data_IF_775011590260
#
_entry.id   IF_775011590260
#
_cell.length_a   1.000
_cell.length_b   1.000
_cell.length_c   1.000
_cell.angle_alpha   90.00
_cell.angle_beta   90.00
_cell.angle_gamma   90.00
#
_symmetry.space_group_name_H-M   'P 1'
#
loop_
_entity.id
_entity.type
_entity.pdbx_description
1 polymer ?
#
# COMPACT_ATOMS: atom_id res chain seq x y z
N UNK A 1 -23.39 2.71 1.52
CA UNK A 1 -22.25 3.89 1.98
C UNK A 1 -21.90 4.66 1.15
N UNK A 2 -22.10 6.09 1.62
CA UNK A 2 -22.25 7.39 0.86
C UNK A 2 -20.34 7.54 0.91
N UNK A 3 -19.45 7.50 -0.38
CA UNK A 3 -18.08 7.86 -0.19
C UNK A 3 -18.27 9.67 -0.03
N UNK A 4 -17.59 10.55 0.67
CA UNK A 4 -17.26 12.02 0.81
C UNK A 4 -15.92 11.72 0.10
N UNK A 5 -15.85 13.04 -1.02
CA UNK A 5 -14.95 12.89 -1.66
C UNK A 5 -13.69 13.84 -0.86
N UNK A 6 -14.51 14.89 -0.23
CA UNK A 6 -13.31 16.07 0.60
C UNK A 6 -12.54 15.23 1.74
N UNK A 7 -13.63 13.97 2.10
CA UNK A 7 -12.63 13.50 3.79
C UNK A 7 -11.39 12.09 2.87
N UNK A 8 -11.60 12.12 1.29
CA UNK A 8 -10.99 11.23 0.92
C UNK A 8 -9.39 12.07 0.24
N UNK A 9 -9.73 13.41 0.11
CA UNK A 9 -8.77 14.13 -0.04
C UNK A 9 -7.37 14.28 1.26
N UNK A 10 -8.23 14.19 1.83
CA UNK A 10 -7.17 14.34 3.18
C UNK A 10 -6.43 12.78 2.99
N UNK A 11 -6.65 12.52 2.62
CA UNK A 11 -5.47 10.80 2.71
C UNK A 11 -4.20 10.99 1.51
N UNK A 12 -4.18 11.90 1.03
CA UNK A 12 -2.89 12.25 0.15
C UNK A 12 -2.81 13.35 0.46
N UNK A 13 -1.40 13.51 0.92
CA UNK A 13 -0.63 14.68 1.58
C UNK A 13 -0.22 15.63 0.62
N UNK A 14 0.00 15.22 -1.02
CA UNK A 14 -0.25 16.19 -1.73
C UNK A 14 -1.21 16.96 -2.34
N UNK A 15 -2.80 16.43 -1.70
CA UNK A 15 -3.35 17.59 -1.82
C UNK A 15 -4.48 17.94 -0.48
N UNK A 16 -3.47 17.88 0.34
CA UNK A 16 -3.55 18.64 1.79
C UNK A 16 -3.92 20.30 1.83
N UNK A 17 -5.02 20.33 2.85
CA UNK A 17 -5.09 21.93 2.85
C UNK A 17 -3.89 23.08 2.86
N UNK A 18 -3.85 24.21 2.18
CA UNK A 18 -3.05 24.94 1.86
C UNK A 18 -2.52 24.82 0.42
N UNK A 19 -2.19 23.39 -0.16
CA UNK A 19 -2.04 23.54 -1.65
C UNK A 19 -2.75 22.91 -2.79
N UNK A 20 -3.18 24.40 -3.65
CA UNK A 20 -4.39 24.32 -4.41
C UNK A 20 -4.06 23.76 -5.73
N UNK A 21 -3.91 22.34 -5.52
CA UNK A 21 -3.45 21.07 -6.75
C UNK A 21 -4.83 20.75 -6.98
N UNK A 22 -4.70 21.14 -8.53
CA UNK A 22 -5.70 20.75 -9.20
C UNK A 22 -4.76 19.41 -10.18
N UNK A 23 -5.04 18.07 -9.68
CA UNK A 23 -4.33 16.89 -10.76
C UNK A 23 -5.16 15.90 -11.53
N UNK A 24 -5.44 16.14 -12.56
CA UNK A 24 -5.93 15.58 -13.62
C UNK A 24 -5.43 14.81 -14.39
N UNK A 25 -4.29 14.10 -14.09
CA UNK A 25 -3.20 13.23 -14.86
C UNK A 25 -3.13 11.65 -14.16
N UNK A 26 -4.13 11.39 -13.37
CA UNK A 26 -4.23 10.46 -13.04
C UNK A 26 -4.49 8.70 -13.70
N UNK A 27 -4.40 9.00 -15.43
CA UNK A 27 -4.17 8.60 -16.40
C UNK A 27 -2.80 7.86 -16.35
N UNK A 28 -1.79 8.70 -16.13
CA UNK A 28 -0.48 8.63 -16.54
C UNK A 28 0.14 8.23 -14.97
N UNK A 29 -0.15 9.02 -13.94
CA UNK A 29 0.28 8.50 -12.34
C UNK A 29 -0.96 8.18 -11.47
N UNK A 30 -0.72 7.83 -10.93
CA UNK A 30 -1.93 8.15 -9.53
C UNK A 30 -1.25 8.35 -8.25
N UNK A 31 -1.70 9.69 -7.48
CA UNK A 31 -1.20 10.32 -6.35
C UNK A 31 -1.25 8.83 -5.63
N UNK A 32 -0.61 8.35 -3.91
CA UNK A 32 -0.44 7.90 -2.93
C UNK A 32 -0.91 8.76 -2.24
N UNK A 33 -1.99 7.52 -1.42
CA UNK A 33 -2.68 7.71 -0.11
C UNK A 33 -1.46 7.82 1.32
N UNK A 34 -1.62 7.92 2.27
CA UNK A 34 -0.64 8.10 3.28
C UNK A 34 -0.76 6.06 3.68
N UNK A 35 -1.69 5.59 4.09
CA UNK A 35 -1.68 4.41 3.99
C UNK A 35 -0.91 3.48 2.91
N UNK A 36 -0.65 4.24 1.99
CA UNK A 36 0.43 2.98 1.35
C UNK A 36 2.03 4.05 1.73
N UNK A 37 1.75 4.87 2.04
CA UNK A 37 3.50 5.49 2.24
C UNK A 37 3.68 5.25 3.52
N UNK A 38 2.80 4.94 4.18
CA UNK A 38 3.29 4.32 5.75
C UNK A 38 3.62 2.71 5.92
N UNK A 39 2.79 2.19 4.79
CA UNK A 39 3.33 0.62 4.82
C UNK A 39 4.50 0.19 4.35
N UNK A 40 5.38 1.22 3.66
CA UNK A 40 6.29 0.97 2.30
C UNK A 40 7.25 1.44 3.81
N UNK A 41 6.92 3.09 4.41
CA UNK A 41 8.02 3.43 5.44
C UNK A 41 8.07 2.60 6.62
N UNK A 42 6.75 1.93 6.80
CA UNK A 42 6.88 0.31 8.15
C UNK A 42 7.84 -0.73 7.69
N UNK A 43 7.91 -1.13 6.44
CA UNK A 43 8.82 -2.07 5.89
C UNK A 43 10.57 -1.26 6.09
N UNK A 44 10.94 -0.60 5.65
CA UNK A 44 12.25 -0.31 5.41
C UNK A 44 12.38 0.11 7.06
N UNK A 45 11.76 0.88 7.85
CA UNK A 45 12.07 1.37 9.30
C UNK A 45 12.29 0.08 9.93
N UNK A 46 10.97 -1.02 10.30
CA UNK A 46 11.11 -2.06 11.36
C UNK A 46 11.62 -3.71 10.36
N UNK A 47 11.54 -3.88 9.61
CA UNK A 47 11.55 -5.25 8.78
C UNK A 47 12.30 -5.40 7.87
N UNK A 48 13.41 -4.02 7.38
CA UNK A 48 14.42 -3.83 6.09
C UNK A 48 14.85 -5.39 5.72
N UNK A 49 14.53 -6.55 5.53
CA UNK A 49 15.19 -8.15 5.69
C UNK A 49 14.84 -8.73 4.19
N UNK A 50 15.39 -9.30 3.84
CA UNK A 50 15.16 -10.39 2.46
C UNK A 50 14.66 -11.45 3.30
N UNK A 51 13.30 -11.41 1.93
CA UNK A 51 12.49 -12.67 2.67
C UNK A 51 12.31 -13.80 2.15
N UNK A 52 12.30 -15.28 2.46
CA UNK A 52 12.73 -16.46 1.65
C UNK A 52 14.14 -16.57 1.89
N UNK A 53 14.91 -15.98 1.79
CA UNK A 53 16.53 -16.09 2.02
C UNK A 53 17.30 -15.86 3.46
N UNK A 54 16.12 -15.05 4.57
CA UNK A 54 16.73 -14.82 5.68
C UNK A 54 15.62 -15.64 6.56
N UNK A 55 16.21 -16.47 7.15
CA UNK A 55 16.02 -17.49 8.39
C UNK A 55 15.43 -16.71 9.76
N UNK A 56 15.84 -15.75 10.09
CA UNK A 56 15.91 -14.71 11.38
C UNK A 56 14.54 -14.09 11.19
N UNK A 57 14.53 -12.94 12.39
CA UNK A 57 12.81 -12.51 12.67
C UNK A 57 12.44 -11.47 11.64
N UNK A 58 13.35 -10.87 11.12
CA UNK A 58 12.78 -9.67 9.94
C UNK A 58 12.86 -10.53 9.40
N UNK A 59 13.08 -11.54 8.64
CA UNK A 59 12.82 -12.12 7.12
C UNK A 59 11.76 -12.96 6.98
N UNK A 60 11.17 -13.49 8.01
CA UNK A 60 10.24 -14.14 8.84
C UNK A 60 8.84 -13.08 8.49
N UNK A 61 9.00 -11.97 9.09
CA UNK A 61 8.05 -10.81 8.91
C UNK A 61 7.77 -10.23 7.53
N UNK A 62 8.25 -10.50 6.86
CA UNK A 62 8.60 -10.14 5.47
C UNK A 62 7.74 -10.63 4.89
N UNK A 63 7.93 -12.22 5.03
CA UNK A 63 7.65 -13.49 3.97
C UNK A 63 5.78 -12.89 4.64
N UNK A 64 5.37 -13.08 5.93
CA UNK A 64 4.33 -12.73 6.42
C UNK A 64 3.22 -12.00 5.74
N UNK A 65 4.10 -10.87 5.81
CA UNK A 65 3.65 -9.29 5.13
C UNK A 65 3.37 -10.06 3.60
N UNK A 66 3.98 -10.51 3.17
CA UNK A 66 3.99 -10.74 1.52
C UNK A 66 2.87 -11.51 1.61
N UNK A 67 3.01 -12.50 1.85
CA UNK A 67 1.90 -13.39 1.82
C UNK A 67 0.34 -13.08 2.56
N UNK A 68 0.33 -12.30 3.19
CA UNK A 68 -0.86 -11.58 3.34
C UNK A 68 -1.27 -10.48 2.20
N UNK A 69 -0.21 -9.36 1.78
CA UNK A 69 -0.43 -8.71 0.25
C UNK A 69 -1.16 -9.85 -0.73
N UNK A 70 -0.44 -10.79 -1.05
CA UNK A 70 -0.77 -11.97 -1.90
C UNK A 70 -2.04 -12.46 -1.44
N UNK A 71 -2.87 -12.92 -0.53
CA UNK A 71 -4.05 -13.21 -0.25
C UNK A 71 -5.01 -12.06 -0.64
N UNK A 72 -4.59 -10.42 -0.54
CA UNK A 72 -5.86 -9.58 -0.64
C UNK A 72 -5.66 -8.98 -2.18
N UNK A 73 -4.68 -9.32 -2.63
CA UNK A 73 -4.47 -9.24 -4.06
C UNK A 73 -5.54 -10.39 -4.75
N UNK A 74 -5.30 -11.74 -4.29
CA UNK A 74 -6.15 -12.78 -4.80
C UNK A 74 -7.82 -12.35 -4.60
N UNK A 75 -8.25 -12.07 -3.77
CA UNK A 75 -9.43 -11.58 -3.03
C UNK A 75 -9.73 -10.46 -3.97
N UNK A 76 -9.03 -9.44 -4.14
CA UNK A 76 -9.35 -8.11 -5.26
C UNK A 76 -9.61 -8.71 -6.45
N UNK A 77 -8.47 -9.18 -7.07
CA UNK A 77 -8.54 -10.21 -8.67
C UNK A 77 -9.91 -11.18 -8.95
N UNK A 78 -10.59 -11.61 -7.76
CA UNK A 78 -11.82 -12.68 -7.86
C UNK A 78 -10.94 -14.27 -8.06
N UNK A 79 -9.67 -13.77 -7.92
CA UNK A 79 -9.13 -15.35 -8.71
C UNK A 79 -9.04 -16.55 -7.42
N UNK A 80 -9.19 -17.93 -7.78
CA UNK A 80 -9.64 -18.69 -7.06
C UNK A 80 -8.23 -19.18 -6.12
N UNK A 81 -7.04 -19.69 -6.80
CA UNK A 81 -5.85 -19.95 -6.20
C UNK A 81 -5.05 -18.85 -5.92
N UNK A 82 -4.47 -19.27 -4.98
CA UNK A 82 -3.03 -18.52 -4.12
C UNK A 82 -1.88 -18.84 -5.43
N UNK A 83 -1.47 -20.01 -5.58
CA UNK A 83 -0.81 -20.49 -6.62
C UNK A 83 -0.83 -19.83 -8.30
N UNK A 84 0.08 -19.47 -8.54
CA UNK A 84 0.25 -19.53 -10.38
C UNK A 84 -0.53 -20.69 -11.11
#
# INVERSE_FOLDING_TARGET
MRLKAERLRDDFPVLEAGRKLTYFDNACMTLRPRQVIDAVREYHEEFPACGERSMHRLGRRVDESVEQARKVGRKFLGARKDSE
#
